data_IF_642691153960
#
_entry.id   IF_642691153960
#
_cell.length_a   1.000
_cell.length_b   1.000
_cell.length_c   1.000
_cell.angle_alpha   90.00
_cell.angle_beta   90.00
_cell.angle_gamma   90.00
#
_symmetry.space_group_name_H-M   'P 1'
#
loop_
_entity.id
_entity.type
_entity.pdbx_description
1 polymer ?
#
# COMPACT_ATOMS: atom_id res chain seq x y z
N UNK A 1 3.80 -2.91 15.46
CA UNK A 1 3.69 -1.60 16.13
C UNK A 1 4.48 -0.84 15.28
N UNK A 2 3.28 0.60 14.61
CA UNK A 2 3.98 1.39 13.88
C UNK A 2 4.91 1.96 14.14
N UNK A 3 6.02 2.81 12.90
CA UNK A 3 6.89 3.90 13.55
C UNK A 3 6.76 4.68 14.39
N UNK A 4 6.69 4.39 15.44
CA UNK A 4 6.42 5.88 16.79
C UNK A 4 7.99 6.10 16.85
N UNK A 5 8.41 7.53 16.70
CA UNK A 5 9.84 8.27 17.10
C UNK A 5 10.01 7.86 18.27
N UNK A 6 11.22 7.68 18.77
CA UNK A 6 11.89 7.55 20.17
C UNK A 6 11.21 7.98 21.36
N UNK A 7 11.55 9.72 20.50
CA UNK A 7 11.01 10.69 21.64
C UNK A 7 9.60 11.27 21.41
N UNK A 8 8.69 10.42 20.94
CA UNK A 8 7.03 10.74 20.68
C UNK A 8 6.62 10.62 22.25
N UNK A 9 5.87 11.44 22.55
CA UNK A 9 4.79 11.47 24.11
C UNK A 9 3.56 10.72 23.76
N UNK A 10 3.35 10.40 22.83
CA UNK A 10 2.89 8.82 22.25
C UNK A 10 2.88 7.59 22.46
N UNK A 11 4.50 7.62 22.58
CA UNK A 11 5.14 5.80 22.89
C UNK A 11 4.65 5.30 24.47
N UNK A 12 3.92 4.03 24.43
CA UNK A 12 3.12 3.25 25.36
C UNK A 12 1.73 3.91 25.36
N UNK A 13 0.86 5.17 24.74
CA UNK A 13 -0.11 5.26 24.65
C UNK A 13 -1.09 4.26 23.33
N UNK A 14 -2.47 4.67 23.72
CA UNK A 14 -3.54 3.88 23.34
C UNK A 14 -4.67 4.62 22.79
N UNK A 15 -5.42 4.98 21.97
CA UNK A 15 -6.36 5.66 22.01
C UNK A 15 -6.37 5.99 20.70
N UNK A 16 -7.64 7.50 20.58
CA UNK A 16 -8.06 8.17 19.28
C UNK A 16 -7.07 8.79 19.28
N UNK A 17 -6.63 9.66 18.45
CA UNK A 17 -5.72 10.65 18.08
C UNK A 17 -6.36 12.43 18.71
N UNK A 18 -5.62 13.53 18.74
CA UNK A 18 -6.46 14.64 18.79
C UNK A 18 -7.84 14.82 17.98
N UNK A 19 -8.80 15.52 18.20
CA UNK A 19 -9.85 15.51 17.41
C UNK A 19 -9.07 16.85 16.03
N UNK A 20 -8.35 18.34 16.97
CA UNK A 20 -7.45 18.53 15.92
C UNK A 20 -7.03 17.88 14.84
N UNK A 21 -6.04 16.87 15.13
CA UNK A 21 -5.64 16.17 14.07
C UNK A 21 -6.48 15.56 13.17
N UNK A 22 -7.54 14.88 13.59
CA UNK A 22 -8.99 14.25 12.96
C UNK A 22 -9.22 15.53 12.11
N UNK A 23 -9.45 16.88 12.14
CA UNK A 23 -10.37 17.96 11.84
C UNK A 23 -9.43 17.84 10.45
N UNK A 24 -8.28 18.20 10.83
CA UNK A 24 -7.09 18.70 9.58
C UNK A 24 -6.97 17.28 8.32
N UNK A 25 -6.87 16.54 9.08
CA UNK A 25 -6.83 15.15 8.42
C UNK A 25 -8.18 15.17 6.73
N UNK A 26 -9.18 15.11 7.83
CA UNK A 26 -10.46 15.30 7.23
C UNK A 26 -10.54 16.07 5.74
N UNK A 27 -10.23 18.04 6.21
CA UNK A 27 -10.15 18.77 5.70
C UNK A 27 -9.47 18.28 4.44
N UNK A 28 -8.38 17.72 4.65
CA UNK A 28 -6.83 17.54 3.54
C UNK A 28 -7.69 16.37 2.24
N UNK A 29 -8.44 15.18 3.25
CA UNK A 29 -9.29 14.34 2.35
C UNK A 29 -10.18 14.57 1.51
N UNK A 30 -10.75 15.61 2.32
CA UNK A 30 -12.23 16.15 1.79
C UNK A 30 -11.76 16.98 0.42
N UNK A 31 -10.86 17.71 0.71
CA UNK A 31 -10.13 18.75 -0.67
C UNK A 31 -9.29 18.03 -1.79
N UNK A 32 -8.59 16.26 -1.68
CA UNK A 32 -8.99 15.22 -2.56
C UNK A 32 -9.72 15.07 -3.34
N UNK A 33 -11.34 14.56 -2.37
CA UNK A 33 -11.96 14.15 -2.69
C UNK A 33 -12.86 15.26 -3.61
N UNK A 34 -12.91 16.43 -3.27
CA UNK A 34 -13.16 17.64 -4.44
C UNK A 34 -12.75 17.86 -5.64
N UNK A 35 -11.20 17.99 -5.65
CA UNK A 35 -10.30 17.53 -6.61
C UNK A 35 -10.73 17.07 -7.59
N UNK A 36 -10.91 15.38 -7.10
CA UNK A 36 -11.21 14.42 -7.97
C UNK A 36 -12.65 14.84 -8.81
N UNK A 37 -13.66 15.08 -8.08
CA UNK A 37 -14.92 14.89 -8.45
C UNK A 37 -14.90 16.33 -9.57
N UNK A 38 -13.95 17.35 -9.33
CA UNK A 38 -13.87 18.38 -10.41
C UNK A 38 -13.61 18.34 -11.42
N UNK A 39 -12.54 17.14 -11.72
CA UNK A 39 -12.09 15.94 -12.60
C UNK A 39 -12.72 15.37 -13.34
N UNK A 40 -13.65 15.14 -12.77
CA UNK A 40 -14.98 14.16 -13.60
C UNK A 40 -15.04 12.72 -12.83
N UNK A 41 -13.54 12.61 -11.72
CA UNK A 41 -13.86 11.39 -11.22
C UNK A 41 -14.92 10.93 -10.10
N UNK A 42 -16.15 9.76 -10.05
CA UNK A 42 -16.53 9.79 -9.36
C UNK A 42 -15.72 9.41 -8.10
N UNK A 43 -16.20 9.58 -6.54
CA UNK A 43 -15.31 10.02 -5.52
C UNK A 43 -16.68 8.94 -4.70
N UNK A 44 -15.88 7.41 -4.06
CA UNK A 44 -17.28 6.75 -3.10
C UNK A 44 -16.55 6.87 -1.42
N UNK A 45 -16.96 7.34 -0.70
CA UNK A 45 -16.30 7.04 0.76
C UNK A 45 -16.72 5.82 1.43
N UNK A 46 -16.26 5.33 2.64
CA UNK A 46 -16.27 4.10 3.52
C UNK A 46 -17.43 4.72 4.44
N UNK A 47 -17.68 3.55 4.90
CA UNK A 47 -19.19 4.04 5.96
C UNK A 47 -17.77 3.12 7.09
N UNK A 48 -17.62 4.53 7.91
CA UNK A 48 -17.05 4.21 9.56
C UNK A 48 -17.64 3.36 10.22
N UNK A 49 -16.59 2.39 10.74
CA UNK A 49 -17.08 2.02 12.33
C UNK A 49 -16.63 2.74 13.34
N UNK A 50 -17.33 2.34 14.95
CA UNK A 50 -16.81 2.74 15.56
C UNK A 50 -15.33 1.87 16.26
N UNK A 51 -14.38 2.68 16.14
CA UNK A 51 -13.14 1.99 16.02
C UNK A 51 -12.29 2.36 17.66
N UNK A 52 -13.09 2.76 18.28
CA UNK A 52 -12.46 2.58 19.74
C UNK A 52 -13.64 1.56 20.65
N UNK A 53 -14.71 1.00 19.79
CA UNK A 53 -15.03 -0.47 20.58
C UNK A 53 -14.56 -1.74 20.22
N UNK A 54 -14.11 -2.51 21.62
CA UNK A 54 -13.45 -4.12 21.70
C UNK A 54 -13.88 -4.90 20.70
N UNK A 55 -12.87 -5.64 20.08
CA UNK A 55 -13.75 -6.80 19.48
C UNK A 55 -13.14 -7.84 19.48
N UNK A 56 -13.27 -9.40 19.59
CA UNK A 56 -13.05 -10.33 19.98
C UNK A 56 -13.34 -11.57 18.84
N UNK A 57 -11.75 -12.25 18.91
CA UNK A 57 -12.22 -13.37 17.91
C UNK A 57 -11.82 -14.87 19.06
N UNK A 58 -12.20 -15.89 18.35
CA UNK A 58 -11.54 -17.01 19.56
C UNK A 58 -9.90 -17.04 20.25
N UNK A 59 -9.25 -16.08 18.79
CA UNK A 59 -7.96 -16.03 18.96
C UNK A 59 -7.11 -15.08 19.55
N UNK A 60 -7.89 -14.27 19.91
CA UNK A 60 -7.21 -12.73 20.36
C UNK A 60 -8.44 -11.92 20.45
N UNK A 61 -8.48 -10.55 21.65
CA UNK A 61 -8.72 -9.93 21.82
C UNK A 61 -8.23 -8.38 21.50
N UNK A 62 -9.03 -7.20 20.99
CA UNK A 62 -8.03 -5.76 20.42
C UNK A 62 -9.04 -4.81 21.03
N UNK A 63 -8.78 -4.18 21.96
CA UNK A 63 -9.02 -3.23 22.88
C UNK A 63 -9.78 -1.95 21.71
N UNK A 64 -8.98 -1.51 20.39
CA UNK A 64 -9.40 -0.83 19.56
C UNK A 64 -9.22 -0.76 18.22
N UNK A 65 -9.92 -0.44 17.28
CA UNK A 65 -9.65 -0.77 15.58
C UNK A 65 -8.86 0.21 15.15
N UNK A 66 -7.82 -0.21 14.13
CA UNK A 66 -7.08 1.32 13.69
C UNK A 66 -7.65 2.21 13.14
N UNK A 67 -9.01 1.84 11.97
CA UNK A 67 -9.56 2.99 10.70
C UNK A 67 -9.83 2.62 9.77
N UNK A 68 -10.71 3.04 8.52
CA UNK A 68 -10.43 2.69 7.43
C UNK A 68 -9.90 3.63 6.54
N UNK A 69 -8.83 4.44 6.63
CA UNK A 69 -7.75 4.76 6.09
C UNK A 69 -6.65 4.23 6.17
N UNK A 70 -5.85 3.48 5.44
CA UNK A 70 -6.02 3.98 3.60
C UNK A 70 -6.53 2.20 3.23
N UNK A 71 -7.61 2.59 2.56
CA UNK A 71 -8.56 2.06 1.78
C UNK A 71 -7.17 0.77 0.72
N UNK A 72 -6.45 1.20 0.61
CA UNK A 72 -5.50 0.31 -0.33
C UNK A 72 -4.58 -0.73 0.26
N UNK A 73 -4.93 -1.00 1.49
CA UNK A 73 -4.37 -1.63 2.25
C UNK A 73 -4.97 -3.13 2.55
N UNK A 74 -6.37 -2.83 2.35
CA UNK A 74 -7.47 -3.89 2.54
C UNK A 74 -8.06 -4.35 1.24
N UNK A 75 -7.98 -3.35 0.32
CA UNK A 75 -9.02 -3.40 -1.10
C UNK A 75 -8.22 -3.34 -2.12
N UNK A 76 -8.12 -4.42 -3.41
CA UNK A 76 -7.58 -4.36 -4.75
C UNK A 76 -8.60 -4.71 -5.74
N UNK A 77 -8.45 -3.94 -6.53
CA UNK A 77 -9.34 -4.28 -7.64
C UNK A 77 -8.52 -4.94 -9.09
N UNK A 78 -8.55 -6.19 -9.41
CA UNK A 78 -7.70 -6.92 -10.40
C UNK A 78 -8.98 -7.28 -11.75
N UNK A 79 -8.86 -6.83 -12.49
CA UNK A 79 -9.59 -7.19 -13.57
C UNK A 79 -10.80 -6.44 -13.49
N UNK A 80 -11.73 -7.30 -13.17
CA UNK A 80 -13.41 -6.90 -13.03
C UNK A 80 -13.87 -7.86 -11.12
N UNK A 81 -12.30 -7.89 -10.64
CA UNK A 81 -12.85 -8.46 -9.35
C UNK A 81 -12.53 -7.28 -8.05
N UNK A 82 -13.03 -7.22 -7.39
CA UNK A 82 -12.76 -6.58 -6.20
C UNK A 82 -12.50 -7.61 -5.14
N UNK A 83 -11.19 -7.95 -4.51
CA UNK A 83 -10.26 -8.65 -3.59
C UNK A 83 -10.34 -8.03 -2.55
N UNK A 84 -10.91 -8.58 -1.24
CA UNK A 84 -10.52 -8.26 0.25
C UNK A 84 -9.00 -9.17 0.73
N UNK A 85 -7.96 -7.98 1.14
CA UNK A 85 -7.23 -8.61 1.39
C UNK A 85 -7.50 -9.49 2.96
N UNK A 86 -6.59 -10.29 3.11
CA UNK A 86 -6.23 -10.84 4.56
C UNK A 86 -6.49 -10.06 5.70
N UNK A 87 -5.49 -9.36 5.85
CA UNK A 87 -4.79 -8.01 6.77
C UNK A 87 -3.72 -8.90 7.88
N UNK A 88 -2.55 -8.44 8.24
CA UNK A 88 -1.50 -8.99 8.73
C UNK A 88 -2.05 -8.58 10.90
N UNK A 89 -2.38 -7.08 10.77
CA UNK A 89 -2.79 -6.48 12.26
C UNK A 89 -4.05 -6.68 12.60
N UNK A 90 -4.53 -7.55 14.12
CA UNK A 90 -4.92 -7.76 14.63
C UNK A 90 -5.79 -6.48 14.91
N UNK A 91 -5.41 -5.28 14.86
CA UNK A 91 -6.18 -4.27 14.58
C UNK A 91 -6.95 -3.63 13.62
N UNK A 92 -6.88 -4.34 12.50
CA UNK A 92 -7.34 -4.36 10.92
C UNK A 92 -8.51 -5.31 10.96
N UNK A 93 -8.45 -6.02 11.42
CA UNK A 93 -9.28 -7.82 11.40
C UNK A 93 -11.14 -7.22 10.60
N UNK A 94 -11.31 -5.99 11.19
CA UNK A 94 -12.59 -5.95 10.87
C UNK A 94 -12.70 -4.66 9.94
N UNK A 95 -11.75 -4.48 9.19
CA UNK A 95 -11.52 -3.03 8.58
C UNK A 95 -12.33 -3.38 7.37
N UNK A 96 -12.48 -4.33 6.64
CA UNK A 96 -13.68 -4.73 5.25
C UNK A 96 -14.59 -4.18 5.24
N UNK A 97 -15.69 -4.50 6.76
CA UNK A 97 -16.91 -3.77 6.92
C UNK A 97 -17.05 -2.41 6.58
N UNK A 98 -15.48 -1.57 6.54
CA UNK A 98 -16.23 -0.12 6.35
C UNK A 98 -16.66 0.09 5.09
N UNK A 99 -16.32 -0.65 3.93
CA UNK A 99 -16.52 -1.08 2.99
C UNK A 99 -17.50 -1.86 1.87
N UNK A 100 -17.95 -2.84 2.78
CA UNK A 100 -18.81 -3.94 2.33
C UNK A 100 -19.97 -2.82 1.56
N UNK A 101 -20.63 -1.84 1.96
CA UNK A 101 -21.80 -1.13 1.48
C UNK A 101 -21.46 -0.73 -0.11
N UNK A 102 -20.07 -0.22 0.18
CA UNK A 102 -19.67 0.53 -1.22
C UNK A 102 -19.88 -1.07 -2.24
N UNK A 103 -18.74 -2.24 -1.93
CA UNK A 103 -18.46 -3.17 -2.38
C UNK A 103 -19.88 -3.98 -3.19
N UNK A 104 -21.13 -3.59 -2.33
CA UNK A 104 -22.36 -4.16 -2.53
C UNK A 104 -23.06 -3.51 -3.70
N UNK A 105 -22.99 -1.89 -3.52
CA UNK A 105 -23.63 -1.01 -4.30
C UNK A 105 -23.00 -1.36 -5.83
N UNK A 106 -21.89 -1.67 -6.04
CA UNK A 106 -20.85 -1.78 -7.29
C UNK A 106 -21.19 -3.10 -8.05
N UNK A 107 -21.66 -3.98 -7.09
CA UNK A 107 -22.07 -5.56 -7.74
C UNK A 107 -23.02 -5.41 -7.86
N UNK A 108 -24.48 -4.35 -7.54
CA UNK A 108 -25.36 -4.15 -7.93
C UNK A 108 -25.62 -3.23 -9.60
N UNK A 109 -24.56 -2.47 -9.23
CA UNK A 109 -24.27 -1.44 -10.71
C UNK A 109 -23.73 -2.46 -11.93
N UNK A 110 -23.25 -3.10 -11.71
CA UNK A 110 -22.16 -4.15 -12.85
C UNK A 110 -22.45 -5.18 -12.28
N UNK A 111 -23.03 -6.23 -12.77
CA UNK A 111 -23.33 -7.78 -12.88
C UNK A 111 -22.32 -8.41 -13.29
N UNK A 112 -20.92 -8.07 -13.66
CA UNK A 112 -20.00 -8.60 -14.39
C UNK A 112 -19.02 -8.48 -13.20
N UNK A 113 -19.01 -7.52 -12.76
CA UNK A 113 -18.12 -7.21 -10.90
C UNK A 113 -18.09 -8.46 -10.38
N UNK A 114 -16.92 -8.98 -9.78
CA UNK A 114 -16.96 -9.52 -8.91
C UNK A 114 -16.04 -9.17 -7.42
N UNK A 115 -16.93 -9.92 -6.43
CA UNK A 115 -16.29 -9.12 -5.31
C UNK A 115 -15.77 -11.26 -4.26
N UNK A 116 -14.53 -10.98 -4.01
CA UNK A 116 -13.91 -12.05 -3.14
C UNK A 116 -13.63 -11.56 -2.06
N UNK A 117 -13.63 -12.57 -1.12
CA UNK A 117 -12.23 -12.23 0.11
C UNK A 117 -11.24 -13.33 0.07
N UNK A 118 -10.04 -13.36 0.12
CA UNK A 118 -9.10 -13.85 0.76
C UNK A 118 -9.33 -14.67 2.05
N UNK A 119 -8.60 -16.05 2.03
CA UNK A 119 -9.20 -16.95 3.00
C UNK A 119 -8.89 -15.63 5.02
N UNK A 120 -10.06 -15.52 5.16
CA UNK A 120 -9.50 -14.61 6.94
C UNK A 120 -8.70 -15.47 7.73
N UNK A 121 -7.11 -14.76 7.99
CA UNK A 121 -6.66 -15.43 9.10
C UNK A 121 -7.13 -15.84 10.03
N UNK A 122 -6.50 -17.00 11.17
CA UNK A 122 -6.88 -16.57 12.41
C UNK A 122 -6.14 -15.68 13.29
N UNK A 123 -5.27 -15.04 12.87
CA UNK A 123 -3.75 -14.46 13.32
C UNK A 123 -3.84 -14.63 14.89
N UNK A 124 -3.98 -15.79 15.12
CA UNK A 124 -3.24 -16.70 16.49
C UNK A 124 -1.49 -16.22 16.89
N UNK A 125 -1.04 -16.59 18.10
CA UNK A 125 0.40 -16.46 18.39
C UNK A 125 1.22 -16.97 17.48
N UNK A 126 0.77 -18.23 16.79
CA UNK A 126 1.77 -18.98 15.72
C UNK A 126 1.73 -17.68 14.27
N UNK A 127 0.95 -16.90 14.27
CA UNK A 127 0.77 -16.04 13.34
C UNK A 127 2.02 -15.07 12.89
N UNK A 128 3.14 -15.10 14.14
CA UNK A 128 3.37 -14.07 14.40
C UNK A 128 4.66 -14.81 15.09
N UNK A 129 6.53 -14.23 14.42
CA UNK A 129 7.82 -14.59 15.82
C UNK A 129 7.96 -13.38 16.82
N UNK A 130 7.44 -14.16 17.92
CA UNK A 130 7.83 -13.51 19.08
C UNK A 130 9.06 -12.47 19.42
N UNK A 131 8.98 -11.48 19.72
CA UNK A 131 10.02 -10.52 19.42
C UNK A 131 10.75 -9.84 18.81
N UNK A 132 10.65 -10.56 17.61
CA UNK A 132 10.98 -9.94 16.26
C UNK A 132 11.12 -8.26 16.33
N UNK A 133 9.78 -7.85 16.69
CA UNK A 133 9.50 -6.08 16.55
C UNK A 133 10.34 -5.20 18.35
N UNK A 134 11.10 -6.16 19.12
CA UNK A 134 11.55 -5.62 19.71
C UNK A 134 12.53 -4.77 19.54
N UNK A 135 12.52 -3.68 20.39
CA UNK A 135 13.61 -2.33 20.43
C UNK A 135 15.27 -2.45 20.62
N UNK A 136 15.26 -3.62 21.47
CA UNK A 136 16.86 -4.27 21.52
C UNK A 136 17.24 -5.08 20.19
N UNK A 137 16.29 -4.70 18.94
CA UNK A 137 17.06 -5.60 17.75
C UNK A 137 17.41 -4.16 16.90
N UNK A 138 18.92 -4.12 16.42
CA UNK A 138 19.61 -3.34 15.95
C UNK A 138 18.69 -3.26 14.62
N UNK A 139 19.04 -2.13 13.82
CA UNK A 139 18.90 -1.93 12.37
C UNK A 139 19.35 -2.81 11.60
N UNK A 140 20.86 -3.20 11.75
CA UNK A 140 21.84 -3.99 11.07
C UNK A 140 21.13 -5.44 11.56
N UNK A 141 20.89 -6.16 11.96
CA UNK A 141 19.84 -7.58 12.68
C UNK A 141 18.92 -7.35 11.79
N UNK A 142 18.17 -5.86 11.82
CA UNK A 142 17.10 -6.34 10.56
C UNK A 142 16.89 -6.44 9.53
N UNK A 143 18.16 -5.41 8.96
CA UNK A 143 18.54 -6.17 7.13
C UNK A 143 19.01 -7.17 7.54
N UNK A 144 19.24 -7.71 7.52
CA UNK A 144 20.24 -9.16 7.43
C UNK A 144 18.97 -9.88 8.10
N UNK A 145 17.82 -10.08 8.38
CA UNK A 145 16.86 -11.05 8.38
C UNK A 145 15.90 -10.35 7.25
N UNK A 146 15.96 -8.99 7.02
CA UNK A 146 14.87 -9.08 5.57
C UNK A 146 15.79 -9.41 4.66
N UNK A 147 17.10 -9.49 4.27
CA UNK A 147 17.89 -10.41 3.26
C UNK A 147 17.81 -11.96 3.31
N UNK A 148 17.74 -12.56 4.62
CA UNK A 148 17.37 -13.99 4.82
C UNK A 148 15.69 -14.11 4.61
N UNK A 149 14.97 -13.26 4.33
CA UNK A 149 13.62 -12.97 4.07
C UNK A 149 12.94 -13.63 5.40
N UNK A 150 13.22 -12.90 6.41
CA UNK A 150 12.60 -13.40 7.66
C UNK A 150 11.98 -12.44 8.60
N UNK A 151 10.78 -12.59 8.39
CA UNK A 151 9.72 -11.77 8.97
C UNK A 151 8.83 -11.75 10.30
N UNK A 152 8.53 -10.63 10.75
CA UNK A 152 7.75 -10.87 11.53
C UNK A 152 6.42 -11.80 11.58
N UNK A 153 5.61 -12.02 10.10
CA UNK A 153 4.68 -13.11 10.39
C UNK A 153 5.46 -14.15 9.68
N UNK A 154 4.93 -15.21 9.62
CA UNK A 154 5.14 -16.60 9.56
C UNK A 154 4.43 -17.07 8.65
N UNK A 155 4.82 -18.52 8.37
CA UNK A 155 4.07 -19.58 7.03
C UNK A 155 3.22 -20.48 7.81
N UNK A 156 2.22 -19.60 8.82
CA UNK A 156 0.89 -20.47 8.96
C UNK A 156 0.56 -20.71 8.29
N UNK A 157 -0.60 -19.64 8.13
CA UNK A 157 -1.32 -19.19 6.98
C UNK A 157 -1.15 -18.59 6.22
N UNK A 158 -1.99 -17.92 4.76
CA UNK A 158 -1.79 -17.01 3.80
C UNK A 158 -2.37 -15.82 4.57
N UNK A 159 -1.24 -14.69 4.21
CA UNK A 159 -1.07 -13.56 5.07
C UNK A 159 -0.66 -12.93 3.92
N UNK A 160 -1.62 -11.58 3.79
CA UNK A 160 -1.15 -10.13 2.66
C UNK A 160 -1.76 -8.73 2.73
N UNK A 161 -1.31 -7.83 2.27
CA UNK A 161 -2.40 -6.53 2.24
C UNK A 161 -2.03 -6.26 0.98
N UNK A 162 -2.96 -5.54 0.28
CA UNK A 162 -3.00 -5.25 -0.67
C UNK A 162 -2.18 -4.21 -0.96
N UNK A 163 -1.88 -3.23 -0.79
CA UNK A 163 -0.95 -2.11 -0.69
C UNK A 163 1.03 -2.87 -1.17
N UNK A 164 0.89 -4.39 -0.77
CA UNK A 164 1.93 -5.09 -1.43
C UNK A 164 2.44 -5.32 -2.94
N UNK A 165 0.83 -5.44 -3.22
CA UNK A 165 0.78 -5.10 -4.97
C UNK A 165 1.10 -4.29 -5.63
N UNK A 166 1.68 -4.21 -6.66
CA UNK A 166 1.33 -3.60 -7.93
C UNK A 166 1.00 -3.93 -9.26
N UNK A 167 -0.06 -3.17 -9.63
CA UNK A 167 -0.61 -4.13 -10.62
C UNK A 167 0.12 -3.31 -12.32
N UNK A 168 0.26 -4.19 -12.99
CA UNK A 168 1.25 -3.85 -14.16
C UNK A 168 0.65 -4.55 -15.58
N UNK A 169 -0.86 -4.45 -15.94
CA UNK A 169 -1.65 -5.73 -16.44
C UNK A 169 -1.73 -6.74 -16.06
N UNK A 170 -0.71 -7.65 -17.01
CA UNK A 170 -1.03 -8.64 -16.39
C UNK A 170 0.17 -9.27 -15.40
N UNK A 171 1.29 -8.68 -14.92
CA UNK A 171 1.91 -9.10 -13.71
C UNK A 171 1.33 -8.15 -12.59
N UNK A 172 1.64 -9.28 -12.02
CA UNK A 172 1.46 -8.38 -10.44
C UNK A 172 2.71 -8.54 -9.35
N UNK A 173 3.13 -7.40 -8.97
CA UNK A 173 4.71 -7.52 -8.80
C UNK A 173 4.19 -7.80 -6.79
N UNK A 174 4.26 -8.57 -6.11
CA UNK A 174 3.90 -8.70 -4.84
C UNK A 174 5.12 -8.66 -3.71
N UNK A 175 5.43 -7.83 -2.69
CA UNK A 175 6.61 -7.61 -1.88
C UNK A 175 6.07 -8.68 -1.06
N UNK A 176 7.25 -9.55 -1.07
CA UNK A 176 7.33 -10.30 0.61
C UNK A 176 7.50 -9.76 1.26
N UNK A 177 7.44 -9.31 2.56
CA UNK A 177 7.40 -8.44 3.70
C UNK A 177 6.68 -8.80 5.20
N UNK A 178 6.94 -7.87 5.69
CA UNK A 178 5.92 -7.74 7.35
C UNK A 178 5.00 -8.13 7.49
N UNK A 179 4.02 -7.73 6.37
CA UNK A 179 2.53 -8.05 5.91
C UNK A 179 1.91 -8.92 4.94
N UNK A 180 3.17 -9.71 4.64
CA UNK A 180 2.46 -10.06 2.82
C UNK A 180 3.51 -11.97 2.91
N UNK A 181 3.27 -13.40 3.29
CA UNK A 181 4.08 -14.05 3.61
C UNK A 181 3.72 -14.85 2.55
N UNK A 182 4.95 -15.93 2.21
CA UNK A 182 4.69 -16.65 1.16
C UNK A 182 3.34 -17.62 0.48
N UNK A 183 3.27 -17.88 1.97
CA UNK A 183 1.18 -18.86 1.39
C UNK A 183 0.50 -17.96 1.01
N UNK A 184 0.49 -16.08 1.17
CA UNK A 184 -0.49 -15.40 0.88
C UNK A 184 -0.08 -15.56 -0.46
N UNK A 185 0.88 -14.80 -1.13
CA UNK A 185 1.57 -14.70 -2.43
C UNK A 185 1.32 -16.39 -3.03
N UNK A 186 1.30 -17.54 -2.66
CA UNK A 186 0.62 -18.90 -3.08
C UNK A 186 -0.39 -18.95 -3.53
N UNK A 187 -1.72 -17.96 -1.86
CA UNK A 187 -2.83 -18.14 -2.62
C UNK A 187 -3.01 -16.93 -3.91
N UNK A 188 -2.73 -15.46 -3.83
CA UNK A 188 -2.75 -15.00 -5.39
C UNK A 188 -2.83 -15.77 -6.45
N UNK A 189 -1.19 -16.49 -6.29
CA UNK A 189 -0.88 -17.34 -7.73
C UNK A 189 -2.04 -18.24 -8.16
N UNK A 190 -2.54 -19.49 -7.21
CA UNK A 190 -3.45 -19.75 -7.85
C UNK A 190 -5.16 -19.13 -8.10
N UNK A 191 -5.38 -18.26 -7.06
CA UNK A 191 -6.64 -17.14 -7.33
C UNK A 191 -6.70 -16.75 -8.97
N UNK A 192 -5.52 -15.95 -8.84
CA UNK A 192 -5.23 -15.32 -10.28
C UNK A 192 -4.17 -16.19 -11.26
N UNK A 193 -4.70 -17.13 -11.97
CA UNK A 193 -3.99 -18.16 -12.78
C UNK A 193 -3.95 -17.27 -13.96
N UNK A 194 -4.45 -16.19 -14.67
CA UNK A 194 -4.24 -15.78 -15.81
C UNK A 194 -2.90 -14.47 -16.26
N UNK A 195 -2.73 -14.33 -14.92
CA UNK A 195 -1.71 -13.78 -14.46
C UNK A 195 -0.66 -13.42 -13.79
N UNK A 196 0.43 -13.19 -13.80
CA UNK A 196 2.08 -13.82 -13.74
C UNK A 196 2.12 -12.29 -12.54
N UNK A 197 2.87 -13.57 -11.23
CA UNK A 197 2.42 -12.87 -9.94
C UNK A 197 3.99 -13.11 -9.95
N UNK A 198 5.06 -12.07 -9.34
CA UNK A 198 5.92 -11.67 -9.19
C UNK A 198 6.32 -11.61 -7.73
N UNK A 199 7.00 -12.55 -7.25
CA UNK A 199 7.54 -12.36 -5.57
C UNK A 199 8.62 -11.68 -5.43
N UNK A 200 8.61 -10.37 -4.89
CA UNK A 200 9.63 -9.39 -4.63
C UNK A 200 10.25 -9.07 -3.16
N UNK A 201 11.28 -8.84 -3.19
CA UNK A 201 11.73 -8.30 -2.01
C UNK A 201 12.66 -6.96 -1.75
N UNK A 202 12.99 -6.21 -1.18
CA UNK A 202 13.69 -4.96 -1.15
C UNK A 202 14.59 -5.24 0.42
N UNK A 203 15.85 -5.64 0.08
CA UNK A 203 16.56 -5.71 1.40
C UNK A 203 17.42 -4.81 1.99
N UNK A 204 17.14 -3.45 0.98
CA UNK A 204 17.61 -2.38 1.65
C UNK A 204 16.48 -1.29 2.78
N UNK A 205 15.46 -1.99 2.62
CA UNK A 205 13.99 -1.60 3.51
C UNK A 205 14.18 -2.71 4.78
N UNK A 206 14.60 -1.90 6.35
CA UNK A 206 14.63 -3.11 7.67
C UNK A 206 12.91 -2.73 7.85
N UNK A 207 12.13 -2.06 7.27
CA UNK A 207 10.55 -2.78 7.60
C UNK A 207 9.66 -2.63 6.32
N UNK A 208 9.69 -3.97 5.40
CA UNK A 208 9.24 -4.01 4.66
C UNK A 208 7.68 -3.98 4.60
N UNK A 209 6.80 -2.85 4.59
CA UNK A 209 5.62 -2.91 4.88
C UNK A 209 5.12 -1.94 3.86
N UNK A 210 4.32 -2.68 2.43
CA UNK A 210 3.73 -2.12 0.96
C UNK A 210 5.12 -1.86 0.16
N UNK A 211 4.42 -1.86 -1.04
CA UNK A 211 5.20 -1.67 -1.88
C UNK A 211 5.19 -0.45 -2.49
N UNK A 212 4.16 0.40 -2.42
CA UNK A 212 3.90 1.72 -2.90
C UNK A 212 4.52 3.22 -2.28
N UNK A 213 5.84 3.16 -1.41
CA UNK A 213 6.62 3.81 -1.73
C UNK A 213 8.21 3.16 -1.76
N UNK A 214 8.04 2.21 -2.88
CA UNK A 214 9.31 1.80 -3.34
C UNK A 214 9.25 1.24 -4.71
N UNK A 215 8.16 0.80 -5.33
CA UNK A 215 8.16 0.49 -6.62
C UNK A 215 6.61 1.03 -7.29
N UNK A 216 6.87 1.81 -8.08
CA UNK A 216 5.42 2.89 -8.11
C UNK A 216 5.70 2.99 -9.73
N UNK A 217 4.98 2.05 -10.73
CA UNK A 217 4.66 2.33 -12.03
C UNK A 217 3.80 3.44 -12.32
N UNK A 218 4.78 4.70 -13.35
CA UNK A 218 3.73 5.63 -13.60
C UNK A 218 2.48 5.91 -15.03
N UNK A 219 3.58 5.32 -15.89
CA UNK A 219 3.16 4.76 -17.38
C UNK A 219 3.37 3.71 -17.77
N UNK A 220 3.02 2.70 -19.09
CA UNK A 220 3.78 1.56 -19.76
C UNK A 220 5.35 2.20 -20.01
N UNK A 221 5.93 1.27 -19.69
CA UNK A 221 7.74 1.91 -19.92
C UNK A 221 8.02 3.30 -19.20
N UNK A 222 7.48 2.96 -17.99
CA UNK A 222 8.07 3.93 -16.79
C UNK A 222 7.59 3.79 -15.62
N UNK A 223 8.83 3.64 -14.69
CA UNK A 223 8.72 3.19 -13.19
C UNK A 223 9.74 3.91 -12.72
N UNK A 224 9.27 4.51 -10.84
CA UNK A 224 10.15 4.92 -9.91
C UNK A 224 10.35 3.92 -9.03
N UNK A 225 11.23 4.10 -8.39
CA UNK A 225 11.72 2.91 -7.61
C UNK A 225 12.10 4.07 -6.62
N UNK A 226 12.64 4.01 -5.67
CA UNK A 226 13.34 4.40 -4.48
C UNK A 226 15.00 4.10 -4.50
N UNK A 227 15.87 4.99 -4.56
CA UNK A 227 16.93 4.84 -4.26
C UNK A 227 17.46 4.00 -2.80
N UNK A 228 16.69 4.25 -1.91
CA UNK A 228 17.13 3.80 -0.32
C UNK A 228 16.83 2.17 -0.58
N UNK A 229 15.87 1.71 -1.66
CA UNK A 229 15.38 0.79 -1.83
C UNK A 229 15.05 -0.46 -2.98
N UNK A 230 16.70 -0.58 -3.52
CA UNK A 230 16.88 -0.81 -5.10
C UNK A 230 16.25 -2.01 -5.08
N UNK A 231 15.42 -2.01 -6.86
CA UNK A 231 15.13 -3.02 -7.13
C UNK A 231 16.26 -4.29 -7.37
N UNK A 232 15.87 -5.45 -6.81
CA UNK A 232 17.13 -6.78 -7.38
C UNK A 232 17.59 -6.72 -8.56
N UNK A 233 18.62 -7.05 -8.99
CA UNK A 233 19.00 -7.27 -10.18
C UNK A 233 18.19 -8.48 -11.58
N UNK A 234 17.53 -9.21 -11.10
CA UNK A 234 16.91 -9.70 -11.58
C UNK A 234 15.64 -9.37 -12.08
N UNK A 235 15.24 -8.42 -11.17
CA UNK A 235 13.55 -7.55 -11.40
C UNK A 235 14.19 -6.28 -12.53
N UNK A 236 15.41 -5.87 -12.05
CA UNK A 236 16.25 -4.49 -12.93
C UNK A 236 16.08 -5.20 -14.53
N UNK A 237 16.40 -6.23 -14.57
CA UNK A 237 16.77 -7.20 -16.30
C UNK A 237 15.61 -7.12 -16.36
N UNK A 238 14.34 -7.68 -15.65
CA UNK A 238 12.92 -7.83 -16.13
C UNK A 238 12.43 -6.71 -16.78
N UNK A 239 12.28 -5.73 -15.97
CA UNK A 239 12.17 -3.95 -16.79
C UNK A 239 12.88 -3.84 -17.82
N UNK A 240 14.34 -3.79 -17.78
CA UNK A 240 14.91 -3.24 -19.19
C UNK A 240 14.94 -4.02 -20.17
N UNK A 241 14.39 -5.03 -20.10
CA UNK A 241 13.95 -6.28 -20.70
C UNK A 241 13.01 -5.61 -21.59
N UNK A 242 12.08 -5.13 -21.10
CA UNK A 242 10.22 -5.08 -21.48
C UNK A 242 10.43 -3.47 -21.85
N UNK A 243 11.71 -2.44 -22.28
CA UNK A 243 11.93 -1.32 -22.95
C UNK A 243 11.34 -0.16 -21.29
N UNK A 244 11.30 -1.07 -20.48
CA UNK A 244 10.84 -0.25 -19.24
C UNK A 244 12.05 0.56 -18.57
N UNK A 245 11.85 1.95 -18.83
CA UNK A 245 13.05 3.15 -17.80
C UNK A 245 12.93 3.10 -16.58
N UNK A 246 13.74 2.84 -15.95
CA UNK A 246 13.87 2.70 -14.42
C UNK A 246 14.45 4.64 -13.42
N UNK A 247 13.55 4.61 -13.58
CA UNK A 247 13.96 6.01 -12.81
C UNK A 247 13.96 6.06 -10.82
N UNK A 248 15.59 6.95 -10.59
CA UNK A 248 15.09 6.86 -9.12
C UNK A 248 14.48 8.01 -8.70
N UNK A 249 13.31 8.08 -7.55
CA UNK A 249 12.85 8.80 -7.02
C UNK A 249 13.55 9.87 -6.31
N UNK A 250 13.14 11.15 -6.78
CA UNK A 250 13.45 12.45 -6.06
C UNK A 250 13.98 12.52 -4.27
N UNK A 251 14.55 13.27 -4.21
CA UNK A 251 14.83 12.66 -2.50
C UNK A 251 13.42 13.66 -1.91
N UNK A 252 12.58 13.35 -0.90
CA UNK A 252 11.70 13.47 -0.11
C UNK A 252 11.87 15.08 -0.07
N UNK A 253 11.08 16.10 0.02
CA UNK A 253 11.54 17.76 0.66
C UNK A 253 12.05 17.77 2.02
N UNK A 254 10.96 16.68 2.98
CA UNK A 254 11.48 16.46 4.21
C UNK A 254 11.92 15.67 4.97
N UNK A 255 12.82 15.89 5.59
CA UNK A 255 13.63 15.48 6.60
C UNK A 255 13.47 14.72 7.73
N UNK A 256 11.90 14.84 7.97
CA UNK A 256 10.92 14.14 9.17
C UNK A 256 9.41 13.70 8.77
N UNK A 257 9.59 12.69 8.88
CA UNK A 257 7.62 12.59 9.04
C UNK A 257 6.93 13.49 9.82
N UNK A 258 5.60 13.53 9.23
CA UNK A 258 4.70 14.11 10.58
C UNK A 258 4.39 13.25 11.99
N UNK A 259 4.00 14.17 12.94
CA UNK A 259 4.03 13.75 13.93
C UNK A 259 3.16 12.37 14.00
N UNK A 260 3.21 11.12 14.60
CA UNK A 260 2.64 10.25 14.79
C UNK A 260 2.24 9.43 13.48
N UNK A 261 2.70 9.68 12.35
CA UNK A 261 3.18 8.94 10.93
C UNK A 261 4.30 7.81 10.93
N UNK A 262 3.73 6.84 10.56
CA UNK A 262 4.41 5.42 11.05
C UNK A 262 5.24 4.61 9.58
N UNK A 263 5.10 5.75 8.89
CA UNK A 263 6.04 5.39 6.95
C UNK A 263 6.81 6.54 7.50
N UNK A 264 7.81 6.49 6.40
CA UNK A 264 9.19 7.19 6.12
C UNK A 264 8.50 8.58 5.97
N UNK A 265 9.26 9.37 5.49
CA UNK A 265 9.84 10.54 4.27
C UNK A 265 9.42 10.21 2.96
N UNK A 266 9.55 8.90 2.54
CA UNK A 266 9.31 8.07 1.32
C UNK A 266 7.68 8.54 0.78
N UNK A 267 6.95 8.44 1.62
CA UNK A 267 5.46 9.11 1.24
C UNK A 267 5.66 10.08 0.18
N UNK A 268 6.66 10.73 0.22
CA UNK A 268 7.14 11.58 -1.18
C UNK A 268 6.63 11.27 -2.66
N UNK A 269 6.73 10.14 -2.80
CA UNK A 269 7.00 9.23 -4.05
C UNK A 269 5.46 8.27 -3.91
N UNK A 270 4.74 8.23 -2.42
CA UNK A 270 3.01 8.03 -2.64
C UNK A 270 2.42 8.68 -3.36
N UNK A 271 1.96 8.93 -4.91
CA UNK A 271 1.54 9.64 -5.37
C UNK A 271 0.43 9.07 -6.17
N UNK A 272 -0.72 9.61 -6.68
CA UNK A 272 -1.88 9.05 -7.71
C UNK A 272 -1.75 9.63 -8.86
N UNK A 273 -1.36 8.74 -9.92
CA UNK A 273 -1.65 8.79 -11.04
C UNK A 273 -3.35 8.41 -11.53
N UNK A 274 -3.57 9.70 -12.38
CA UNK A 274 -4.97 9.94 -12.59
C UNK A 274 -4.86 9.15 -14.24
N UNK A 275 -3.82 9.39 -14.67
CA UNK A 275 -3.68 8.99 -16.54
C UNK A 275 -1.66 8.57 -16.33
N UNK A 276 -1.69 8.34 -17.72
CA UNK A 276 -0.38 7.93 -18.39
C UNK A 276 -0.04 9.38 -18.29
N UNK A 277 -0.49 10.66 -18.30
CA UNK A 277 0.06 11.80 -18.12
C UNK A 277 0.11 12.85 -16.79
N UNK A 278 -0.96 12.70 -16.28
CA UNK A 278 -1.40 13.19 -14.84
C UNK A 278 -1.02 12.36 -13.75
N UNK A 279 -0.55 13.39 -13.00
CA UNK A 279 -0.34 13.01 -11.57
C UNK A 279 -0.45 13.81 -10.57
N UNK A 280 -1.37 13.40 -9.28
CA UNK A 280 -1.22 14.42 -8.20
C UNK A 280 -0.38 13.49 -7.03
N UNK A 281 0.67 14.90 -6.89
CA UNK A 281 1.63 14.92 -5.59
C UNK A 281 1.17 15.92 -4.49
N UNK A 282 1.70 15.08 -3.52
CA UNK A 282 1.77 16.52 -1.94
C UNK A 282 2.66 17.21 -2.59
N UNK A 283 1.83 18.59 -1.72
CA UNK A 283 2.41 19.81 -2.19
C UNK A 283 3.24 20.30 -1.63
N UNK A 284 3.85 20.07 -1.19
CA UNK A 284 5.30 20.57 -0.46
C UNK A 284 6.48 19.46 -0.64
N UNK A 285 5.76 18.60 -1.17
CA UNK A 285 7.16 17.34 -2.07
C UNK A 285 7.90 18.37 -3.41
N UNK A 286 8.11 18.92 -2.97
CA UNK A 286 8.89 20.16 -4.29
C UNK A 286 9.44 19.59 -5.21
N UNK A 287 10.71 18.45 -4.69
CA UNK A 287 11.36 17.97 -5.74
C UNK A 287 10.96 16.98 -6.44
N UNK A 288 9.97 15.99 -5.78
CA UNK A 288 9.16 15.13 -6.78
C UNK A 288 8.34 15.72 -7.67
N UNK A 289 7.48 16.98 -7.29
CA UNK A 289 7.23 17.42 -8.48
C UNK A 289 7.79 17.88 -9.87
N UNK A 290 9.03 18.43 -9.58
CA UNK A 290 9.52 18.66 -10.39
C UNK A 290 10.77 17.94 -10.96
N UNK A 291 10.77 16.81 -10.65
CA UNK A 291 11.30 15.23 -11.38
C UNK A 291 10.16 15.04 -12.19
N UNK A 292 8.68 14.96 -12.13
CA UNK A 292 7.50 14.69 -12.83
C UNK A 292 7.20 15.14 -13.95
N UNK A 293 7.66 16.63 -13.67
CA UNK A 293 7.35 17.69 -14.93
C UNK A 293 8.64 17.63 -15.80
N UNK A 294 9.54 17.40 -15.61
CA UNK A 294 10.75 16.99 -16.07
C UNK A 294 10.89 16.15 -17.16
N UNK A 295 9.87 14.88 -16.20
CA UNK A 295 9.06 13.29 -17.12
C UNK A 295 8.06 13.76 -17.98
N UNK A 296 7.77 14.90 -18.27
CA UNK A 296 6.56 15.37 -18.78
C UNK A 296 5.05 14.80 -18.53
N UNK A 297 4.65 15.03 -17.24
CA UNK A 297 3.35 14.65 -16.53
C UNK A 297 3.36 16.39 -16.51
N UNK A 298 1.61 16.29 -16.37
CA UNK A 298 1.00 17.32 -15.87
C UNK A 298 0.91 17.11 -14.10
N UNK A 299 1.64 17.86 -13.24
CA UNK A 299 1.67 17.22 -11.90
C UNK A 299 0.10 18.09 -11.33
N UNK A 300 -0.22 17.70 -10.34
CA UNK A 300 -1.29 18.55 -9.46
C UNK A 300 -0.68 18.22 -8.30
N UNK A 301 -0.25 19.90 -7.63
CA UNK A 301 0.26 19.60 -6.20
C UNK A 301 -1.22 19.41 -5.41
N UNK A 302 -1.33 18.83 -4.18
CA UNK A 302 -2.31 18.41 -3.39
C UNK A 302 -1.90 18.65 -1.73
N UNK A 303 -2.67 19.55 -1.18
CA UNK A 303 -2.39 19.74 0.57
C UNK A 303 -2.74 18.58 1.19
N UNK A 304 -2.02 17.36 1.46
CA UNK A 304 -1.99 15.61 1.84
C UNK A 304 -1.28 15.89 3.24
N UNK A 305 -0.58 16.56 3.49
CA UNK A 305 0.55 16.27 4.71
C UNK A 305 -0.15 15.86 6.56
N UNK A 306 -1.45 16.59 6.56
CA UNK A 306 -2.02 16.14 7.40
C UNK A 306 -2.61 14.73 7.91
N UNK A 307 -2.79 13.81 6.34
CA UNK A 307 -3.20 12.67 6.33
C UNK A 307 -2.63 12.00 6.41
N UNK A 308 -1.22 11.92 6.44
CA UNK A 308 -0.08 11.23 6.51
C UNK A 308 0.12 10.63 7.68
N UNK A 309 -0.36 10.83 8.98
CA UNK A 309 -0.09 10.27 9.77
C UNK A 309 -1.48 9.17 10.08
N UNK A 310 -2.29 8.97 9.20
CA UNK A 310 -3.59 8.22 9.45
C UNK A 310 -3.80 7.58 7.87
N UNK A 311 -2.39 7.09 7.72
CA UNK A 311 -2.01 5.81 7.09
C UNK A 311 -1.25 5.74 5.64
N UNK A 312 -1.43 7.35 5.39
CA UNK A 312 -0.37 7.00 3.85
C UNK A 312 -0.36 8.26 3.00
N UNK A 313 0.20 8.36 1.85
CA UNK A 313 0.08 9.44 1.09
C UNK A 313 -1.21 9.07 0.35
N UNK A 314 -1.07 9.65 -1.20
CA UNK A 314 -2.38 9.33 -2.28
C UNK A 314 -2.85 8.32 -2.53
N UNK A 315 -1.37 7.75 -2.81
CA UNK A 315 -2.11 5.80 -3.42
C UNK A 315 -2.29 5.23 -2.53
N UNK A 316 -2.06 5.49 -1.12
CA UNK A 316 -2.61 4.65 0.35
C UNK A 316 -3.97 4.74 0.50
N UNK A 317 -4.09 6.42 0.28
CA UNK A 317 -5.40 7.08 0.74
C UNK A 317 -6.48 6.77 0.00
N UNK A 318 -5.97 6.29 -1.56
CA UNK A 318 -7.44 5.64 -2.79
C UNK A 318 -6.92 4.43 -3.15
N UNK A 319 -8.27 3.46 -3.38
CA UNK A 319 -8.19 2.64 -3.95
C UNK A 319 -9.53 2.53 -5.73
N UNK A 320 -8.07 2.69 -6.43
CA UNK A 320 -9.24 2.60 -7.74
C UNK A 320 -9.86 1.68 -8.17
N UNK A 321 -11.24 1.82 -8.40
CA UNK A 321 -12.10 0.48 -8.71
C UNK A 321 -12.21 0.28 -10.21
N UNK A 322 -11.89 1.56 -11.12
CA UNK A 322 -12.35 1.34 -12.27
C UNK A 322 -11.25 2.38 -12.85
N UNK A 323 -10.80 1.81 -14.30
CA UNK A 323 -10.17 2.92 -14.85
C UNK A 323 -10.28 2.21 -16.55
N UNK A 324 -10.42 3.16 -17.06
CA UNK A 324 -10.45 3.01 -19.15
C UNK A 324 -9.06 2.26 -19.41
N UNK A 325 -9.59 1.10 -20.02
CA UNK A 325 -8.57 0.88 -20.73
C UNK A 325 -8.92 -1.28 -21.05
N UNK A 326 -7.96 -2.19 -21.20
CA UNK A 326 -7.71 -3.02 -21.33
C UNK A 326 -6.72 -3.74 -20.45
N UNK A 327 -6.80 -5.39 -20.62
CA UNK A 327 -5.66 -6.28 -19.89
C UNK A 327 -4.25 -6.70 -20.92
N UNK A 328 -3.81 -5.53 -20.72
CA UNK A 328 -2.60 -5.61 -21.20
C UNK A 328 -1.46 -6.36 -21.24
N UNK A 329 -0.36 -6.86 -21.83
CA UNK A 329 0.99 -7.44 -21.58
C UNK A 329 2.08 -6.45 -21.60
N UNK A 330 2.45 -6.28 -20.39
CA UNK A 330 3.79 -5.19 -20.66
C UNK A 330 4.75 -5.59 -20.13
N UNK A 331 5.12 -7.43 -20.14
CA UNK A 331 6.07 -7.85 -19.85
C UNK A 331 6.66 -8.92 -21.00
N UNK A 332 5.96 -8.74 -21.80
CA UNK A 332 5.93 -10.25 -23.13
C UNK A 332 7.18 -10.50 -23.01
N UNK A 333 8.41 -9.89 -23.31
CA UNK A 333 9.23 -10.84 -23.52
C UNK A 333 10.35 -11.64 -22.61
N UNK A 334 9.68 -11.61 -21.59
CA UNK A 334 9.74 -12.50 -20.23
C UNK A 334 10.14 -13.86 -20.78
N UNK A 335 9.47 -14.41 -21.53
CA UNK A 335 9.38 -15.81 -22.39
C UNK A 335 10.02 -15.80 -23.39
N UNK A 336 10.83 -14.54 -23.79
CA UNK A 336 11.52 -14.88 -25.09
C UNK A 336 12.97 -14.88 -24.71
N UNK A 337 13.13 -16.94 -24.40
CA UNK A 337 14.44 -17.39 -24.90
C UNK A 337 15.53 -16.85 -26.19
N UNK A 338 16.07 -15.29 -25.84
CA UNK A 338 16.84 -15.08 -27.13
C UNK A 338 18.31 -14.58 -26.28
#
# INVERSE_FOLDING_TARGET
MARIPENSDMRGRYGPRSQESIDAANEQLDGLSSLLISRGIRVDRPTPLDFNSPVQTPDFTQGTMFGCQPPRDIIITIGREILEATMSFRSRFFEYLCYRPLIAAYMQEDATMRHESAPRPRLSDKSYRHGYLSEEISLETRKEWVMKKEFVTTEEEPIFEAADIVRCGKDLFVQHGFTTNMKGIDWLRRHFPDYRIHAINFPGDPFPSHIDCTLLPLRPGLVLNNPDRPLLPEFRKLFIRNDWQIIEAAPPAHHKSPPLCYSSTWLSMNMLSLDEKTVCVEESEIYQIEQLDKLGFDVIPVPFRNAYPFGGGLHCATTDIWREGHLDDYFAKENSQY
#
